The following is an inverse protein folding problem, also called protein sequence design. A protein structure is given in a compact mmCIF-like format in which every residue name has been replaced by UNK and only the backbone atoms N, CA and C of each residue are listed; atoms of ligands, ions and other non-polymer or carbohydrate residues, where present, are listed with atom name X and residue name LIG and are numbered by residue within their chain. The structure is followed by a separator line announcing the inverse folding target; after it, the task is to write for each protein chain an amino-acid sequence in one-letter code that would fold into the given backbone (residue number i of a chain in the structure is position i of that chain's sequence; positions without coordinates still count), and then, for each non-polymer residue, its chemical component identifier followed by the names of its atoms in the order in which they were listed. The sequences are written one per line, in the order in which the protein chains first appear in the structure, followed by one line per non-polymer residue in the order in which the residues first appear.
data_IF_336433850462
#
_entry.id   IF_336433850462
#
_cell.length_a   1.000
_cell.length_b   1.000
_cell.length_c   1.000
_cell.angle_alpha   90.00
_cell.angle_beta   90.00
_cell.angle_gamma   90.00
#
_symmetry.space_group_name_H-M   'P 1'
#
loop_
_entity.id
_entity.type
_entity.pdbx_description
1 polymer ?
#
# COMPACT_ATOMS: atom_id res chain seq x y z
N UNK A 1 12.41 18.37 -18.05
CA UNK A 1 12.43 20.00 -17.91
C UNK A 1 11.89 20.61 -17.25
N UNK A 2 12.69 21.63 -16.54
CA UNK A 2 11.97 22.64 -15.72
C UNK A 2 11.65 23.86 -16.01
N UNK A 3 10.71 24.35 -16.43
CA UNK A 3 10.11 25.50 -17.03
C UNK A 3 10.04 26.52 -15.61
N UNK A 4 10.71 27.53 -15.80
CA UNK A 4 10.37 28.75 -14.82
C UNK A 4 9.15 29.92 -15.06
N UNK A 5 8.50 30.48 -14.47
CA UNK A 5 7.39 30.96 -14.64
C UNK A 5 7.11 31.89 -13.55
N UNK A 6 7.48 33.23 -13.90
CA UNK A 6 6.57 34.18 -12.94
C UNK A 6 6.60 34.45 -11.33
N UNK A 7 7.44 35.41 -10.96
CA UNK A 7 7.47 35.68 -9.52
C UNK A 7 6.09 36.32 -9.16
N UNK A 8 5.09 35.82 -8.30
CA UNK A 8 4.02 36.51 -7.64
C UNK A 8 4.20 36.62 -6.34
N UNK A 9 4.76 37.69 -5.79
CA UNK A 9 4.78 37.85 -4.38
C UNK A 9 6.00 36.88 -3.65
N UNK A 10 7.04 36.73 -3.61
CA UNK A 10 8.11 36.43 -2.96
C UNK A 10 8.18 35.01 -2.67
N UNK A 11 6.88 34.18 -3.93
CA UNK A 11 6.88 32.97 -4.32
C UNK A 11 7.48 32.28 -5.80
N UNK A 12 8.13 31.64 -5.74
CA UNK A 12 9.14 30.69 -7.32
C UNK A 12 8.27 29.50 -7.23
N UNK A 13 7.52 29.87 -8.94
CA UNK A 13 6.44 29.03 -9.45
C UNK A 13 7.38 27.89 -10.14
N UNK A 14 7.67 26.49 -10.05
CA UNK A 14 7.99 25.83 -10.99
C UNK A 14 7.42 24.96 -11.57
N UNK A 15 7.36 24.88 -12.91
CA UNK A 15 6.68 23.85 -13.77
C UNK A 15 7.37 22.32 -13.75
N UNK A 16 6.80 21.17 -13.52
CA UNK A 16 6.98 19.94 -13.83
C UNK A 16 6.48 19.21 -14.80
N UNK A 17 6.68 18.81 -15.80
CA UNK A 17 6.04 18.08 -17.12
C UNK A 17 6.07 16.42 -16.20
N UNK A 18 4.71 16.04 -16.81
CA UNK A 18 4.79 14.74 -16.50
C UNK A 18 3.93 13.68 -17.33
N UNK A 19 4.10 12.45 -17.70
CA UNK A 19 2.99 11.72 -18.21
C UNK A 19 2.01 11.12 -17.13
N UNK A 20 2.17 10.64 -15.85
CA UNK A 20 1.45 10.42 -14.24
C UNK A 20 1.83 11.14 -13.36
N UNK A 21 0.89 11.51 -13.12
CA UNK A 21 0.92 12.61 -11.77
C UNK A 21 0.46 11.78 -10.59
N UNK A 22 0.91 11.74 -9.43
CA UNK A 22 0.31 11.32 -8.53
C UNK A 22 0.61 12.29 -7.19
N UNK A 23 -0.76 12.04 -6.38
CA UNK A 23 -1.00 13.41 -5.59
C UNK A 23 -1.15 12.53 -4.05
N UNK A 24 -0.19 13.07 -3.20
CA UNK A 24 -0.12 12.16 -2.08
C UNK A 24 1.12 10.92 -1.76
N UNK A 25 1.65 11.16 -1.45
CA UNK A 25 3.22 10.37 -0.54
C UNK A 25 2.54 9.29 -0.14
N UNK A 26 1.67 9.01 0.67
CA UNK A 26 1.47 7.92 1.25
C UNK A 26 1.21 6.35 1.08
N UNK A 27 0.94 5.52 1.79
CA UNK A 27 0.92 4.34 1.46
C UNK A 27 0.18 3.94 -0.10
N UNK A 28 -1.14 4.35 -0.16
CA UNK A 28 -1.50 4.26 -1.80
C UNK A 28 -1.23 4.69 -3.00
N UNK A 29 -0.67 6.30 -2.71
CA UNK A 29 0.55 6.88 -3.90
C UNK A 29 2.02 6.19 -4.28
N UNK A 30 2.37 5.88 -2.80
CA UNK A 30 3.71 4.85 -3.12
C UNK A 30 3.34 3.90 -4.07
N UNK A 31 2.06 2.94 -4.06
CA UNK A 31 1.45 2.12 -4.26
C UNK A 31 1.16 2.38 -5.91
N UNK A 32 0.56 3.56 -5.76
CA UNK A 32 0.32 3.72 -7.24
C UNK A 32 1.50 4.56 -7.95
N UNK A 33 2.46 5.15 -7.43
CA UNK A 33 3.17 5.31 -8.02
C UNK A 33 4.41 4.11 -8.41
N UNK A 34 4.68 3.29 -7.61
CA UNK A 34 5.01 2.36 -7.94
C UNK A 34 4.79 1.09 -9.49
N UNK A 35 3.53 0.78 -9.25
CA UNK A 35 2.76 0.16 -10.51
C UNK A 35 2.67 1.45 -11.89
N UNK A 36 2.34 2.47 -11.51
CA UNK A 36 2.43 3.55 -12.82
C UNK A 36 4.00 3.28 -13.61
N UNK A 37 5.29 2.85 -12.78
CA UNK A 37 6.45 2.79 -12.93
C UNK A 37 6.68 1.44 -13.55
N UNK A 38 6.08 0.88 -12.81
CA UNK A 38 6.27 -1.01 -13.00
C UNK A 38 5.62 -1.11 -14.77
N UNK A 39 4.25 -0.37 -15.00
CA UNK A 39 3.92 -0.82 -16.16
C UNK A 39 4.10 0.05 -17.12
N UNK A 40 4.41 1.51 -16.83
CA UNK A 40 4.60 2.74 -17.91
C UNK A 40 6.08 2.90 -17.41
N UNK A 41 7.06 1.62 -18.21
CA UNK A 41 8.62 1.85 -17.87
C UNK A 41 9.44 3.48 -18.58
N UNK A 42 8.42 3.53 -20.08
CA UNK A 42 9.15 4.83 -20.74
C UNK A 42 8.31 6.33 -20.35
N UNK A 43 6.96 6.07 -19.45
CA UNK A 43 6.95 7.15 -18.46
C UNK A 43 7.12 8.09 -17.56
N UNK A 44 7.32 9.31 -17.39
CA UNK A 44 7.46 10.12 -16.37
C UNK A 44 6.64 10.29 -15.16
N UNK A 45 6.77 9.48 -14.41
CA UNK A 45 5.88 9.18 -12.75
C UNK A 45 6.54 10.92 -12.28
N UNK A 46 5.62 11.53 -11.74
CA UNK A 46 5.76 12.52 -10.65
C UNK A 46 4.76 12.16 -9.68
N UNK A 47 5.80 12.20 -8.23
CA UNK A 47 4.86 11.96 -6.98
C UNK A 47 5.19 13.21 -6.48
N UNK A 48 3.58 14.19 -6.34
CA UNK A 48 3.70 15.31 -5.40
C UNK A 48 3.01 15.13 -3.91
N UNK A 49 3.85 15.67 -3.09
CA UNK A 49 3.91 15.51 -1.58
C UNK A 49 3.62 16.80 -0.57
N UNK A 50 2.58 17.40 -0.07
CA UNK A 50 2.86 18.34 0.88
C UNK A 50 3.54 18.48 2.34
N UNK A 51 3.58 17.03 2.69
CA UNK A 51 4.23 17.29 3.53
C UNK A 51 6.33 16.29 3.19
N UNK A 52 6.76 15.91 4.53
CA UNK A 52 7.94 15.25 3.79
C UNK A 52 7.39 13.71 3.39
N UNK A 53 7.96 13.58 2.21
CA UNK A 53 7.84 12.14 1.63
C UNK A 53 8.38 11.01 2.44
N UNK A 54 9.34 11.03 3.38
CA UNK A 54 9.59 9.38 3.78
C UNK A 54 8.82 9.87 5.40
N UNK A 55 7.78 10.61 5.60
CA UNK A 55 6.65 10.64 6.43
C UNK A 55 6.05 10.68 6.08
N UNK A 56 5.12 10.62 5.27
CA UNK A 56 3.65 10.65 4.89
C UNK A 56 2.58 9.59 5.33
N UNK A 57 1.47 9.89 5.28
CA UNK A 57 0.15 8.79 5.52
C UNK A 57 0.19 8.47 6.77
N UNK A 58 -0.55 7.52 6.94
CA UNK A 58 -0.86 7.24 8.23
C UNK A 58 0.21 5.67 8.57
N UNK A 59 0.91 5.15 7.53
CA UNK A 59 1.41 4.12 7.80
C UNK A 59 3.34 4.37 8.69
N UNK A 60 3.03 5.73 8.05
CA UNK A 60 4.72 6.65 8.64
C UNK A 60 4.06 6.63 9.38
N UNK A 61 3.82 6.56 10.08
CA UNK A 61 3.92 6.78 11.89
C UNK A 61 3.55 5.94 12.77
N UNK A 62 3.58 4.42 12.12
CA UNK A 62 4.11 2.94 12.61
C UNK A 62 3.31 2.43 12.18
N UNK A 63 3.38 1.54 11.43
CA UNK A 63 3.01 -0.23 11.30
C UNK A 63 3.87 -1.31 11.98
N UNK A 64 3.01 -2.00 12.81
CA UNK A 64 2.88 -3.15 13.42
C UNK A 64 2.49 -4.30 13.01
N UNK A 65 1.54 -4.56 11.86
CA UNK A 65 0.56 -5.51 11.22
C UNK A 65 0.22 -4.88 9.72
N UNK A 66 -0.15 -5.84 8.96
CA UNK A 66 -0.46 -5.84 7.77
C UNK A 66 -2.00 -6.75 8.20
N UNK A 67 -2.81 -6.06 7.81
CA UNK A 67 -4.28 -6.79 8.02
C UNK A 67 -4.73 -7.54 6.54
N UNK A 68 -5.41 -8.25 6.49
CA UNK A 68 -6.61 -8.97 5.26
C UNK A 68 -5.82 -9.83 4.86
N UNK A 69 -4.29 -10.12 5.50
CA UNK A 69 -3.59 -11.57 4.66
C UNK A 69 -3.96 -12.77 4.89
N UNK A 70 -4.21 -13.24 3.51
CA UNK A 70 -5.62 -14.46 3.81
C UNK A 70 -4.25 -15.78 4.14
N UNK A 71 -3.07 -15.92 3.60
CA UNK A 71 -2.15 -16.92 3.59
C UNK A 71 -3.01 -18.38 2.76
N UNK A 72 -3.25 -17.70 1.43
CA UNK A 72 -4.18 -18.49 0.08
C UNK A 72 -3.18 -19.58 -0.08
N UNK A 73 -1.20 -19.40 -0.46
CA UNK A 73 -0.61 -20.11 -0.42
C UNK A 73 -0.47 -21.36 0.41
N UNK A 74 -1.02 -21.15 1.63
CA UNK A 74 -0.85 -22.20 2.60
C UNK A 74 -2.43 -22.76 3.01
N UNK A 75 -3.50 -22.36 1.79
CA UNK A 75 -4.85 -22.66 1.82
C UNK A 75 -5.87 -22.29 3.28
N UNK A 76 -5.44 -21.20 3.68
CA UNK A 76 -5.72 -20.88 4.79
C UNK A 76 -7.02 -19.75 5.42
N UNK A 77 -7.08 -19.45 3.96
CA UNK A 77 -8.61 -18.62 4.09
C UNK A 77 -8.50 -18.18 2.32
N UNK A 78 -9.82 -18.06 1.82
CA UNK A 78 -10.65 -17.19 0.70
C UNK A 78 -10.83 -15.61 0.83
N UNK A 79 -10.72 -15.06 -0.05
CA UNK A 79 -11.14 -13.82 -0.84
C UNK A 79 -12.59 -14.00 -0.02
N UNK A 80 -13.39 -14.54 -0.05
CA UNK A 80 -14.98 -14.30 -0.11
C UNK A 80 -14.41 -14.91 2.14
N UNK A 81 -13.96 -14.95 2.82
CA UNK A 81 -13.99 -15.22 4.28
C UNK A 81 -13.47 -13.95 4.48
N UNK A 82 -13.26 -13.17 3.77
CA UNK A 82 -12.52 -11.41 4.46
C UNK A 82 -13.40 -10.93 3.86
N UNK A 83 -14.15 -11.04 2.52
CA UNK A 83 -15.70 -10.35 2.68
C UNK A 83 -16.88 -10.84 3.67
N UNK A 84 -17.08 -11.70 4.17
CA UNK A 84 -17.67 -12.24 4.96
C UNK A 84 -17.46 -11.92 6.23
N UNK A 85 -16.28 -11.34 6.93
CA UNK A 85 -15.81 -10.56 7.77
C UNK A 85 -16.10 -9.34 8.00
N UNK A 86 -15.60 -9.07 6.82
CA UNK A 86 -16.39 -7.02 6.71
C UNK A 86 -17.71 -7.21 7.15
N UNK A 87 -18.43 -7.72 5.93
CA UNK A 87 -19.65 -7.74 6.26
C UNK A 87 -20.05 -7.66 7.46
N UNK A 88 -19.84 -8.90 8.55
CA UNK A 88 -19.94 -9.03 9.99
C UNK A 88 -19.84 -7.83 11.00
N UNK A 89 -18.50 -7.50 10.58
CA UNK A 89 -17.74 -6.75 11.20
C UNK A 89 -18.15 -5.20 11.58
N UNK A 90 -18.29 -5.01 10.51
CA UNK A 90 -18.94 -3.46 9.54
C UNK A 90 -20.52 -3.26 9.46
N UNK A 91 -21.25 -4.87 9.77
CA UNK A 91 -23.06 -4.73 10.56
C UNK A 91 -23.70 -4.09 8.90
N UNK A 92 -22.82 -4.92 7.39
CA UNK A 92 -23.18 -4.54 6.23
C UNK A 92 -23.00 -3.50 6.19
N UNK A 93 -22.14 -2.22 6.37
CA UNK A 93 -21.98 -1.31 5.59
C UNK A 93 -20.67 -0.86 5.04
N UNK A 94 -20.33 -1.86 4.09
CA UNK A 94 -19.24 -2.33 3.46
C UNK A 94 -19.63 -2.66 1.70
N UNK A 95 -18.24 -1.70 1.05
CA UNK A 95 -18.45 -2.63 -0.36
C UNK A 95 -17.67 -3.65 -0.52
N UNK A 96 -18.22 -4.39 -0.52
CA UNK A 96 -17.77 -6.17 -0.57
C UNK A 96 -17.05 -6.41 -1.90
N UNK A 97 -17.38 -5.55 -3.14
CA UNK A 97 -16.31 -5.75 -3.98
C UNK A 97 -15.15 -5.22 -3.77
N UNK A 98 -15.01 -3.78 -3.30
CA UNK A 98 -13.79 -3.65 -2.78
C UNK A 98 -12.76 -4.71 -1.70
N UNK A 99 -13.95 -4.85 -1.18
CA UNK A 99 -13.12 -5.77 0.29
C UNK A 99 -12.73 -7.49 -0.27
N UNK A 100 -13.17 -7.85 -1.46
CA UNK A 100 -13.08 -8.97 -2.25
C UNK A 100 -12.13 -8.81 -3.49
N UNK A 101 -11.67 -7.98 -3.90
CA UNK A 101 -10.73 -7.30 -4.47
C UNK A 101 -9.15 -7.15 -3.89
N UNK A 102 -9.39 -6.85 -2.53
CA UNK A 102 -8.17 -6.54 -1.77
C UNK A 102 -7.91 -7.96 -1.10
N UNK A 103 -8.76 -8.96 -0.57
CA UNK A 103 -8.28 -10.44 -0.21
C UNK A 103 -8.14 -10.97 -1.58
N UNK A 104 -8.29 -10.42 -2.79
CA UNK A 104 -7.84 -11.35 -3.87
C UNK A 104 -5.96 -11.25 -4.07
N UNK A 105 -6.13 -10.27 -4.08
CA UNK A 105 -4.57 -9.12 -4.34
C UNK A 105 -3.61 -9.50 -2.89
N UNK A 106 -3.79 -8.61 -1.56
CA UNK A 106 -3.13 -8.53 -0.26
C UNK A 106 -2.30 -9.50 -0.12
N UNK A 107 -2.19 -10.72 -0.67
CA UNK A 107 -1.13 -12.09 -0.29
C UNK A 107 -0.07 -12.05 -1.23
N UNK A 108 -0.05 -11.42 -2.41
CA UNK A 108 1.10 -11.09 -3.34
C UNK A 108 1.66 -9.51 -3.17
N UNK A 109 0.75 -8.70 -2.50
CA UNK A 109 1.47 -7.52 -2.25
C UNK A 109 2.68 -7.76 -0.88
N UNK A 110 1.88 -8.46 -0.23
CA UNK A 110 2.81 -9.13 1.18
C UNK A 110 4.06 -9.62 0.99
N UNK A 111 3.59 -10.47 -0.27
CA UNK A 111 5.38 -11.18 -0.62
C UNK A 111 6.65 -10.34 -1.32
N UNK A 112 5.32 -9.32 -2.21
CA UNK A 112 6.65 -8.06 -2.78
C UNK A 112 7.39 -7.29 -1.53
N UNK A 113 6.39 -7.16 -0.58
CA UNK A 113 7.22 -6.88 0.42
C UNK A 113 8.43 -6.88 1.32
N UNK A 114 8.05 -9.15 1.65
CA UNK A 114 9.51 -8.84 1.74
C UNK A 114 10.30 -9.07 1.01
N UNK A 115 10.47 -9.39 -0.43
CA UNK A 115 11.22 -9.14 -1.37
C UNK A 115 12.18 -8.02 -1.76
N UNK A 116 11.62 -6.91 -0.61
CA UNK A 116 11.96 -5.79 -0.68
C UNK A 116 12.52 -5.14 0.20
N UNK A 117 12.80 -6.59 1.21
CA UNK A 117 13.12 -6.62 2.75
C UNK A 117 12.39 -6.29 3.92
N UNK A 118 10.88 -5.70 3.58
CA UNK A 118 10.31 -5.99 4.98
C UNK A 118 10.89 -6.87 5.52
N UNK A 119 10.89 -6.77 7.00
CA UNK A 119 10.65 -7.97 8.29
C UNK A 119 9.76 -8.33 8.40
N UNK A 120 9.36 -9.06 7.85
CA UNK A 120 7.85 -10.05 8.42
C UNK A 120 8.09 -11.31 9.73
N UNK A 121 7.53 -11.21 10.75
CA UNK A 121 7.67 -12.29 11.77
C UNK A 121 6.77 -13.33 11.83
N UNK A 122 8.12 -14.94 11.50
CA UNK A 122 7.57 -15.94 10.93
C UNK A 122 8.06 -16.70 12.00
N UNK A 123 6.81 -17.66 11.93
CA UNK A 123 7.04 -19.10 13.06
C UNK A 123 8.12 -19.88 12.78
N UNK A 124 9.43 -20.39 13.49
CA UNK A 124 10.69 -20.90 12.71
C UNK A 124 10.06 -22.29 12.48
N UNK A 125 9.27 -23.15 13.15
CA UNK A 125 9.14 -24.60 12.96
C UNK A 125 8.25 -24.70 12.08
N UNK A 126 7.01 -23.59 11.41
CA UNK A 126 6.31 -24.26 10.33
C UNK A 126 6.60 -23.08 9.04
N UNK A 127 7.18 -21.54 9.38
CA UNK A 127 7.52 -21.23 8.24
C UNK A 127 6.90 -19.91 7.79
N UNK A 128 5.74 -20.55 8.40
CA UNK A 128 4.43 -19.41 8.30
C UNK A 128 4.23 -17.95 8.88
N UNK A 129 3.87 -16.68 8.67
CA UNK A 129 3.82 -15.72 9.08
C UNK A 129 3.12 -15.87 10.55
N UNK A 130 3.32 -15.24 11.92
CA UNK A 130 3.13 -15.36 12.90
C UNK A 130 2.02 -14.13 12.81
N UNK A 131 0.97 -14.55 13.37
CA UNK A 131 -0.84 -13.92 13.74
C UNK A 131 -1.04 -13.64 14.43
N UNK A 132 -1.48 -12.21 14.61
CA UNK A 132 -2.16 -12.11 16.09
C UNK A 132 -3.93 -11.68 15.19
N UNK A 133 -4.93 -12.69 16.07
CA UNK A 133 -6.05 -13.33 15.29
C UNK A 133 -5.78 -13.84 13.62
N UNK A 134 -6.63 -13.62 12.93
CA UNK A 134 -7.13 -14.43 12.07
C UNK A 134 -6.43 -13.61 10.68
N UNK A 135 -6.32 -12.37 10.60
CA UNK A 135 -6.59 -11.60 9.52
C UNK A 135 -4.81 -10.39 9.90
N UNK A 136 -4.13 -10.91 10.71
CA UNK A 136 -3.17 -9.88 10.70
C UNK A 136 -1.95 -10.84 10.74
N UNK A 137 -0.88 -10.20 9.94
CA UNK A 137 0.41 -10.95 10.47
C UNK A 137 1.06 -9.77 10.92
N UNK A 138 2.31 -10.14 11.41
CA UNK A 138 3.36 -8.99 12.81
C UNK A 138 4.21 -8.63 11.84
N UNK A 139 4.56 -7.46 12.03
CA UNK A 139 5.89 -6.99 12.09
C UNK A 139 6.97 -6.88 13.13
N UNK A 140 8.16 -6.95 13.35
CA UNK A 140 8.74 -6.82 14.03
C UNK A 140 9.29 -5.19 14.45
N UNK A 141 9.42 -4.54 15.68
CA UNK A 141 9.75 -3.33 15.91
C UNK A 141 11.31 -3.50 15.75
#
# INVERSE_FOLDING_TARGET
MLREASVMAGKKTVFVDSDILVIGGGFGGCGAAYESRYWGRDKKVVVVEKANIERSGAVAQGLYAINCYMGMRWGENEPEDYVRYQRNDLMGLVREDLGYDIGRHVDSTVHKFEEWGLPIMTDPDTGRYQREGKWQIMIPW
#
